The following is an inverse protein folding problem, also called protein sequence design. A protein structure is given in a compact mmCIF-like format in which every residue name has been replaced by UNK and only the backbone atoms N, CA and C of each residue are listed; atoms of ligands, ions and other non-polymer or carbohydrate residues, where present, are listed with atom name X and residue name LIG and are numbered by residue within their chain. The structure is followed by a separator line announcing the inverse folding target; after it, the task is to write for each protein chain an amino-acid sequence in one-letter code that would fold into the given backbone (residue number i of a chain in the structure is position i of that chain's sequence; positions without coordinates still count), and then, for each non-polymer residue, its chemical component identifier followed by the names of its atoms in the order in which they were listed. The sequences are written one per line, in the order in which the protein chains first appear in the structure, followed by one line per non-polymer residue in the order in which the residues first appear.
data_IF_906178931320
#
_entry.id   IF_906178931320
#
_cell.length_a   1.000
_cell.length_b   1.000
_cell.length_c   1.000
_cell.angle_alpha   90.00
_cell.angle_beta   90.00
_cell.angle_gamma   90.00
#
_symmetry.space_group_name_H-M   'P 1'
#
loop_
_entity.id
_entity.type
_entity.pdbx_description
1 polymer ?
#
# COMPACT_ATOMS: atom_id res chain seq x y z
N UNK A 1 9.12 -6.23 -10.84
CA UNK A 1 8.51 -4.56 -11.08
C UNK A 1 10.07 -4.41 -10.15
N UNK A 2 10.33 -3.16 -11.01
CA UNK A 2 11.31 -2.37 -10.03
C UNK A 2 10.51 -1.18 -9.33
N UNK A 3 11.35 -0.67 -8.13
CA UNK A 3 11.06 0.12 -7.80
C UNK A 3 11.87 1.64 -7.82
N UNK A 4 11.55 2.53 -8.43
CA UNK A 4 12.45 4.02 -8.42
C UNK A 4 12.32 5.21 -7.98
N UNK A 5 13.09 5.84 -6.78
CA UNK A 5 13.41 7.16 -6.74
C UNK A 5 13.30 7.90 -7.66
N UNK A 6 12.16 8.96 -8.41
CA UNK A 6 12.79 9.70 -9.41
C UNK A 6 13.75 10.63 -8.94
N UNK A 7 14.28 11.63 -9.44
CA UNK A 7 14.95 12.29 -9.13
C UNK A 7 13.86 13.87 -9.96
N UNK A 8 14.16 15.21 -9.17
CA UNK A 8 12.82 15.81 -10.37
C UNK A 8 12.89 16.38 -11.70
N UNK A 9 14.62 15.77 -11.92
CA UNK A 9 14.44 15.73 -13.89
C UNK A 9 13.87 14.60 -14.19
N UNK A 10 14.10 13.38 -13.50
CA UNK A 10 13.63 12.35 -14.08
C UNK A 10 12.26 12.05 -14.14
N UNK A 11 11.37 13.06 -13.00
CA UNK A 11 10.20 12.93 -13.19
C UNK A 11 9.09 13.88 -13.85
N UNK A 12 10.10 14.47 -14.48
CA UNK A 12 9.85 15.18 -15.63
C UNK A 12 9.38 14.10 -17.37
N UNK A 13 10.26 13.36 -17.16
CA UNK A 13 9.38 12.49 -18.42
C UNK A 13 8.68 11.30 -17.82
N UNK A 14 7.15 11.94 -17.53
CA UNK A 14 6.41 10.81 -17.26
C UNK A 14 5.60 9.87 -18.39
N UNK A 15 6.14 10.26 -19.29
CA UNK A 15 5.82 8.64 -20.51
C UNK A 15 6.33 7.56 -20.17
N UNK A 16 5.12 6.46 -20.17
CA UNK A 16 5.21 5.44 -19.88
C UNK A 16 4.54 4.78 -18.47
N UNK A 17 3.83 6.29 -17.04
CA UNK A 17 3.13 5.70 -16.47
C UNK A 17 2.00 5.70 -16.41
N UNK A 18 1.07 5.17 -16.31
CA UNK A 18 -0.14 5.03 -16.82
C UNK A 18 -1.07 5.48 -15.31
N UNK A 19 -0.50 5.36 -14.34
CA UNK A 19 -1.41 6.51 -13.08
C UNK A 19 -0.72 7.21 -12.47
N UNK A 20 -0.68 8.13 -12.06
CA UNK A 20 -0.25 9.40 -11.24
C UNK A 20 -1.09 9.21 -9.80
N UNK A 21 -0.66 9.31 -8.86
CA UNK A 21 -1.18 9.54 -7.45
C UNK A 21 -0.65 10.92 -6.75
N UNK A 22 -1.53 11.68 -6.44
CA UNK A 22 -1.08 12.16 -5.05
C UNK A 22 -0.71 12.47 -3.68
N UNK A 23 0.67 12.69 -3.56
CA UNK A 23 0.83 12.21 -1.91
C UNK A 23 1.38 13.52 -0.93
N UNK A 24 0.91 13.55 0.13
CA UNK A 24 1.66 14.79 0.91
C UNK A 24 3.16 14.34 1.87
N UNK A 25 4.06 14.83 2.19
CA UNK A 25 5.25 14.73 2.42
C UNK A 25 5.32 14.63 4.07
N UNK A 26 5.50 13.69 4.87
CA UNK A 26 5.53 13.80 6.43
C UNK A 26 6.62 12.75 6.53
N UNK A 27 7.65 13.38 7.40
CA UNK A 27 8.84 13.02 8.21
C UNK A 27 9.44 11.97 7.13
N UNK A 28 9.91 12.51 6.07
CA UNK A 28 10.33 11.62 4.83
C UNK A 28 10.01 10.78 4.28
N UNK A 29 8.50 10.45 3.95
CA UNK A 29 7.36 9.56 3.88
C UNK A 29 6.22 10.57 2.74
N UNK A 30 5.90 10.06 1.75
CA UNK A 30 4.68 10.43 0.76
C UNK A 30 3.48 9.85 1.76
N UNK A 31 2.83 10.22 2.02
CA UNK A 31 1.31 9.61 2.55
C UNK A 31 0.21 10.25 1.47
N UNK A 32 -0.84 8.97 0.95
CA UNK A 32 -1.69 9.03 0.02
C UNK A 32 -3.12 9.31 0.82
N UNK A 33 -3.41 10.23 0.62
CA UNK A 33 -5.10 10.42 1.36
C UNK A 33 -6.35 10.16 0.26
N UNK A 34 -5.94 9.64 -0.43
CA UNK A 34 -7.28 9.65 -1.70
C UNK A 34 -6.65 8.20 -1.57
N UNK A 35 -7.35 7.51 -1.24
CA UNK A 35 -7.51 5.98 -0.35
C UNK A 35 -8.77 5.55 -0.35
N UNK A 36 -9.02 4.33 -0.66
CA UNK A 36 -10.10 3.81 0.37
C UNK A 36 -9.84 2.40 0.72
N UNK A 37 -10.07 1.55 1.25
CA UNK A 37 -10.54 -0.03 1.70
C UNK A 37 -11.70 -0.28 1.94
N UNK A 38 -12.33 -1.29 1.25
CA UNK A 38 -13.61 -1.59 1.32
C UNK A 38 -14.23 -0.46 1.72
N UNK A 39 -14.26 0.89 1.10
CA UNK A 39 -14.87 1.79 1.36
C UNK A 39 -14.72 2.97 2.23
N UNK A 40 -14.13 2.29 3.37
CA UNK A 40 -13.42 3.49 4.42
C UNK A 40 -12.18 3.69 3.86
N UNK A 41 -12.43 5.38 4.00
CA UNK A 41 -11.22 6.31 3.77
C UNK A 41 -9.82 5.71 4.45
N UNK A 42 -8.60 5.66 3.56
CA UNK A 42 -7.62 4.84 4.72
C UNK A 42 -6.27 6.14 4.01
N UNK A 43 -5.64 6.46 4.37
CA UNK A 43 -4.26 6.95 4.14
C UNK A 43 -3.44 5.55 3.98
N UNK A 44 -2.88 5.95 2.92
CA UNK A 44 -2.06 4.72 2.23
C UNK A 44 -0.57 5.05 2.38
N UNK A 45 0.91 4.60 2.62
CA UNK A 45 1.91 4.63 3.11
C UNK A 45 2.67 3.27 1.92
N UNK A 46 3.75 3.84 1.16
CA UNK A 46 4.46 2.55 0.17
C UNK A 46 6.00 2.73 1.35
N UNK A 47 5.75 1.72 1.63
CA UNK A 47 7.48 1.10 2.24
C UNK A 47 7.74 0.00 1.59
N UNK A 48 8.92 -0.15 1.14
CA UNK A 48 9.43 -0.93 0.25
C UNK A 48 10.55 -2.15 1.54
N UNK A 49 10.67 -1.64 3.03
CA UNK A 49 10.95 -2.08 4.04
C UNK A 49 9.77 -3.19 4.29
N UNK A 50 8.97 -2.74 4.03
CA UNK A 50 7.75 -3.94 4.62
C UNK A 50 7.20 -4.69 3.40
N UNK A 51 7.48 -5.88 3.98
CA UNK A 51 7.30 -7.16 3.00
C UNK A 51 6.04 -7.40 2.92
N UNK A 52 5.02 -7.41 3.72
CA UNK A 52 3.27 -7.54 3.86
C UNK A 52 2.93 -6.44 4.09
N UNK A 53 1.78 -5.95 3.35
CA UNK A 53 0.73 -4.55 3.53
C UNK A 53 0.04 -4.65 5.13
N UNK A 54 0.64 -3.98 6.12
CA UNK A 54 -0.07 -3.57 7.41
C UNK A 54 -0.82 -2.49 7.44
N UNK A 55 -1.78 -2.90 8.17
CA UNK A 55 -3.18 -1.73 8.42
C UNK A 55 -3.55 -1.43 10.11
N UNK A 56 -3.32 -0.33 10.48
CA UNK A 56 -3.64 0.30 11.53
C UNK A 56 -4.87 -0.61 12.65
N UNK A 57 -5.05 -0.39 13.52
CA UNK A 57 -6.00 -0.50 14.22
C UNK A 57 -7.30 0.23 14.30
N UNK A 58 -6.83 1.30 14.09
CA UNK A 58 -8.21 2.25 13.42
C UNK A 58 -9.31 1.96 12.30
N UNK A 59 -8.39 1.22 11.32
CA UNK A 59 -8.72 0.67 9.98
C UNK A 59 -9.56 -0.38 10.44
N UNK A 60 -9.08 -1.51 11.32
CA UNK A 60 -9.37 -2.75 11.59
C UNK A 60 -10.76 -1.88 12.24
N UNK A 61 -10.84 -1.67 12.98
CA UNK A 61 -11.94 -1.16 13.80
C UNK A 61 -12.72 -0.78 12.79
N UNK A 62 -12.71 0.01 11.77
CA UNK A 62 -14.06 0.52 10.85
C UNK A 62 -14.27 -0.75 10.25
N UNK A 63 -13.65 -1.53 9.74
CA UNK A 63 -13.50 -2.46 8.94
C UNK A 63 -14.55 -3.53 9.53
N UNK A 64 -14.29 -3.82 10.54
CA UNK A 64 -15.20 -5.12 11.90
C UNK A 64 -16.35 -4.43 11.74
N UNK A 65 -16.42 -2.88 12.14
CA UNK A 65 -17.50 -2.33 12.44
C UNK A 65 -18.77 -2.74 11.28
N UNK A 66 -18.36 -2.89 9.97
CA UNK A 66 -18.94 -3.37 9.12
C UNK A 66 -19.62 -4.99 8.66
N UNK A 67 -18.31 -5.59 8.94
CA UNK A 67 -17.85 -7.18 8.48
C UNK A 67 -18.52 -8.16 9.90
N UNK A 68 -18.21 -7.23 10.96
CA UNK A 68 -18.65 -8.22 11.90
C UNK A 68 -17.56 -9.42 12.28
N UNK A 69 -16.56 -9.35 11.85
CA UNK A 69 -15.32 -10.42 12.07
C UNK A 69 -14.54 -10.35 13.27
N UNK A 70 -14.50 -11.45 13.57
CA UNK A 70 -13.84 -12.15 15.04
C UNK A 70 -11.75 -11.92 14.52
N UNK A 71 -11.36 -11.54 15.22
CA UNK A 71 -10.02 -11.70 14.89
C UNK A 71 -9.05 -13.28 15.04
N UNK A 72 -8.48 -13.44 14.42
CA UNK A 72 -7.14 -14.43 14.43
C UNK A 72 -5.72 -13.79 14.52
N UNK A 73 -5.16 -14.98 14.90
CA UNK A 73 -3.40 -14.77 15.79
C UNK A 73 -2.43 -15.40 14.69
N UNK A 74 -1.48 -14.69 14.23
CA UNK A 74 -0.50 -15.01 13.16
C UNK A 74 0.73 -14.73 13.57
N UNK A 75 1.93 -15.83 13.10
CA UNK A 75 2.80 -15.65 13.45
C UNK A 75 3.69 -14.99 11.95
N UNK A 76 4.42 -14.09 12.55
CA UNK A 76 5.17 -13.49 11.29
C UNK A 76 6.87 -13.57 11.64
N UNK A 77 7.54 -14.68 11.54
CA UNK A 77 8.32 -14.61 11.11
C UNK A 77 9.21 -14.92 12.60
N UNK A 78 8.37 -15.98 13.15
CA UNK A 78 8.98 -16.23 14.74
C UNK A 78 8.29 -15.79 15.92
N UNK A 79 8.00 -14.37 15.28
CA UNK A 79 7.17 -13.45 16.83
C UNK A 79 5.72 -13.81 16.26
N UNK A 80 5.19 -14.23 17.76
CA UNK A 80 3.84 -14.08 17.93
C UNK A 80 3.23 -12.80 17.77
N UNK A 81 3.01 -12.13 16.22
CA UNK A 81 2.23 -10.78 16.78
C UNK A 81 0.87 -10.93 16.62
N UNK A 82 -0.05 -9.97 17.75
CA UNK A 82 -1.31 -9.93 18.02
C UNK A 82 -1.98 -9.58 16.44
N UNK A 83 -1.99 -9.92 15.66
CA UNK A 83 -2.55 -9.30 14.75
C UNK A 83 -3.47 -10.29 13.98
N UNK A 84 -4.45 -9.79 13.32
CA UNK A 84 -5.24 -10.58 12.02
C UNK A 84 -5.34 -10.22 10.80
N UNK A 85 -5.07 -11.14 10.14
CA UNK A 85 -5.17 -10.89 8.60
C UNK A 85 -6.91 -10.88 8.12
N UNK A 86 -6.99 -9.52 7.47
CA UNK A 86 -8.39 -9.23 6.62
C UNK A 86 -7.69 -9.28 4.95
N UNK A 87 -8.46 -9.53 4.03
CA UNK A 87 -8.41 -9.64 2.57
C UNK A 87 -9.75 -8.85 2.34
N UNK A 88 -8.94 -7.62 1.93
CA UNK A 88 -10.15 -6.57 1.52
C UNK A 88 -10.32 -7.20 -0.25
N UNK A 89 -11.80 -6.82 -0.05
CA UNK A 89 -11.67 -6.80 -1.55
C UNK A 89 -12.02 -5.91 -2.57
N UNK A 90 -11.63 -4.31 -2.32
CA UNK A 90 -11.05 -3.77 -3.49
C UNK A 90 -10.59 -2.32 -2.19
N UNK A 91 -9.18 -2.40 -2.45
CA UNK A 91 -8.49 -0.86 -2.02
C UNK A 91 -8.54 0.06 -3.81
N UNK A 92 -8.75 0.86 -3.33
CA UNK A 92 -8.67 2.31 -4.30
C UNK A 92 -7.61 3.67 -4.06
N UNK A 93 -6.81 3.41 -4.01
CA UNK A 93 -5.94 4.13 -4.80
C UNK A 93 -5.90 5.27 -5.75
N UNK A 94 -5.90 6.95 -5.31
CA UNK A 94 -6.43 7.67 -6.57
C UNK A 94 -7.36 6.70 -7.20
N UNK A 95 -6.84 6.04 -8.77
CA UNK A 95 -7.50 5.96 -9.47
C UNK A 95 -7.44 4.51 -10.11
N UNK A 96 -6.36 3.90 -9.37
CA UNK A 96 -5.66 2.56 -9.19
C UNK A 96 -7.00 1.47 -7.94
N UNK A 97 -7.20 0.51 -8.95
CA UNK A 97 -8.02 0.06 -7.99
C UNK A 97 -7.30 -1.76 -7.56
N UNK A 98 -7.43 -1.96 -6.58
CA UNK A 98 -6.35 -3.68 -6.24
C UNK A 98 -7.92 -4.42 -5.57
N UNK A 99 -7.51 -5.66 -6.49
CA UNK A 99 -8.63 -6.39 -5.54
C UNK A 99 -8.34 -7.58 -4.98
N UNK A 100 -8.41 -8.01 -3.86
CA UNK A 100 -8.56 -9.08 -3.23
C UNK A 100 -7.29 -9.11 -2.66
N UNK A 101 -7.09 -7.72 -1.81
CA UNK A 101 -5.58 -7.46 -0.55
C UNK A 101 -5.72 -7.63 0.63
N UNK A 102 -4.70 -9.23 0.50
CA UNK A 102 -4.22 -9.25 2.35
C UNK A 102 -4.05 -8.66 2.78
N UNK A 103 -4.47 -7.60 4.08
CA UNK A 103 -4.03 -6.71 4.54
C UNK A 103 -3.87 -7.44 7.01
N UNK A 104 -2.49 -7.53 7.00
CA UNK A 104 -1.92 -7.78 8.74
C UNK A 104 -2.19 -6.50 9.25
N UNK A 105 -3.07 -6.53 10.19
CA UNK A 105 -3.44 -5.65 11.39
C UNK A 105 -2.71 -5.82 12.24
N UNK A 106 -1.55 -5.29 12.70
CA UNK A 106 -0.84 -4.91 13.84
C UNK A 106 -0.58 -3.56 14.23
N UNK A 107 -0.48 -3.72 15.64
CA UNK A 107 0.86 -2.16 15.62
C UNK A 107 1.87 -2.19 15.52
N UNK A 108 2.08 -0.75 14.72
CA UNK A 108 3.42 -0.49 14.32
C UNK A 108 3.86 0.63 14.58
N UNK A 109 4.97 1.09 15.39
CA UNK A 109 5.72 2.58 15.45
C UNK A 109 5.79 2.88 14.10
N UNK A 110 5.66 2.40 13.50
CA UNK A 110 5.44 3.95 12.09
C UNK A 110 4.27 4.51 11.85
N UNK A 111 3.05 3.99 12.15
CA UNK A 111 2.16 5.15 12.43
C UNK A 111 1.77 5.99 13.12
N UNK A 112 2.37 5.98 14.28
CA UNK A 112 2.27 6.74 15.37
C UNK A 112 3.41 7.93 14.99
N UNK A 113 4.70 7.42 14.45
CA UNK A 113 6.05 7.94 14.04
C UNK A 113 5.23 9.36 12.86
N UNK A 114 4.15 8.80 11.98
CA UNK A 114 3.68 9.66 10.98
C UNK A 114 2.15 10.23 11.38
N UNK A 115 2.15 10.09 12.70
CA UNK A 115 0.83 11.01 13.09
C UNK A 115 -0.71 10.35 12.73
N UNK A 116 -0.55 8.74 12.68
CA UNK A 116 -1.35 8.06 11.62
C UNK A 116 -2.11 6.86 12.70
N UNK A 117 -1.64 6.68 13.50
CA UNK A 117 -2.22 5.88 14.76
C UNK A 117 -3.61 5.90 15.17
N UNK A 118 -4.40 6.98 14.64
CA UNK A 118 -5.76 7.58 15.46
C UNK A 118 -6.92 7.39 14.25
N UNK A 119 -6.33 7.29 12.74
CA UNK A 119 -6.97 7.24 11.80
C UNK A 119 -6.71 6.14 11.03
N UNK A 120 -7.77 5.77 10.15
CA UNK A 120 -7.56 4.51 9.55
C UNK A 120 -6.50 4.79 8.20
N UNK A 121 -5.54 4.09 8.28
CA UNK A 121 -4.14 3.79 7.75
C UNK A 121 -3.56 2.68 7.46
N UNK A 122 -2.73 2.58 6.08
CA UNK A 122 -1.97 0.67 5.73
C UNK A 122 -0.83 1.55 5.49
N UNK A 123 0.00 0.67 5.47
CA UNK A 123 1.49 0.86 5.32
C UNK A 123 1.35 -0.41 3.27
N UNK A 124 1.68 -0.07 2.50
CA UNK A 124 1.11 -0.79 1.05
C UNK A 124 3.09 -1.88 1.24
N UNK A 125 2.84 -2.73 1.24
CA UNK A 125 4.38 -3.76 1.15
C UNK A 125 4.91 -4.24 -0.06
N UNK A 126 6.01 -4.96 -0.42
CA UNK A 126 6.79 -5.04 -0.87
C UNK A 126 5.83 -6.41 -2.30
N UNK A 127 5.27 -7.14 -1.43
CA UNK A 127 4.01 -7.91 -1.64
C UNK A 127 3.30 -7.62 -2.85
N UNK A 128 2.53 -6.24 -2.53
CA UNK A 128 1.68 -5.61 -3.72
C UNK A 128 2.43 -5.04 -4.76
N UNK A 129 2.83 -3.65 -3.92
CA UNK A 129 4.28 -3.69 -4.94
C UNK A 129 5.17 -3.71 -5.68
N UNK A 130 5.16 -5.46 -5.71
CA UNK A 130 5.48 -6.29 -6.75
C UNK A 130 4.64 -6.26 -8.30
N UNK A 131 3.53 -6.27 -8.02
CA UNK A 131 2.52 -5.81 -8.82
C UNK A 131 2.68 -5.15 -10.07
N UNK A 132 3.11 -4.06 -9.70
CA UNK A 132 3.40 -3.04 -10.61
C UNK A 132 4.50 -3.30 -11.49
N UNK A 133 4.87 -3.46 -12.81
CA UNK A 133 5.56 -2.94 -13.47
C UNK A 133 7.14 -1.73 -12.96
N UNK A 134 6.72 -0.58 -12.52
CA UNK A 134 7.65 0.36 -12.16
C UNK A 134 6.84 1.08 -11.09
N UNK A 135 7.07 1.56 -9.85
CA UNK A 135 7.02 2.93 -9.22
C UNK A 135 8.10 4.00 -8.89
N UNK A 136 7.40 5.18 -9.29
CA UNK A 136 8.65 6.19 -9.18
C UNK A 136 8.11 7.02 -7.84
N UNK A 137 8.59 7.24 -7.02
CA UNK A 137 8.54 8.24 -6.08
C UNK A 137 8.98 9.53 -6.00
N UNK A 138 8.18 10.46 -6.30
CA UNK A 138 8.61 11.62 -6.60
C UNK A 138 8.46 13.12 -5.56
N UNK A 139 9.13 13.06 -4.85
CA UNK A 139 8.91 13.97 -3.80
C UNK A 139 9.43 15.72 -4.10
N UNK A 140 9.77 16.05 -4.98
CA UNK A 140 9.81 17.49 -5.79
C UNK A 140 8.39 17.58 -6.00
N UNK A 141 7.61 16.78 -7.22
CA UNK A 141 6.27 17.09 -7.14
C UNK A 141 5.26 16.41 -6.70
N UNK A 142 5.53 16.11 -5.54
CA UNK A 142 4.68 14.78 -4.64
C UNK A 142 3.54 14.08 -4.74
N UNK A 143 4.35 13.30 -6.03
CA UNK A 143 3.60 12.15 -6.69
C UNK A 143 4.22 11.11 -6.51
N UNK A 144 3.25 10.24 -6.94
CA UNK A 144 3.61 8.79 -6.88
C UNK A 144 3.30 8.09 -8.18
N UNK A 145 4.23 7.90 -9.16
CA UNK A 145 3.91 7.34 -10.80
C UNK A 145 3.85 5.65 -10.36
N UNK A 146 2.43 5.17 -10.74
CA UNK A 146 2.39 3.53 -11.02
C UNK A 146 2.28 3.23 -12.00
N UNK A 147 3.25 2.34 -13.10
CA UNK A 147 3.39 1.79 -14.02
C UNK A 147 2.52 0.28 -14.05
N UNK A 148 1.62 -0.18 -14.34
CA UNK A 148 0.96 -1.70 -14.52
C UNK A 148 1.79 -2.11 -15.33
N UNK A 149 1.50 -3.90 -15.26
CA UNK A 149 1.61 -4.69 -16.14
C UNK A 149 0.83 -4.53 -17.81
N UNK A 150 1.42 -4.60 -19.02
CA UNK A 150 0.75 -3.87 -20.20
C UNK A 150 0.44 -5.37 -21.26
N UNK A 151 0.86 -6.12 -20.84
CA UNK A 151 0.68 -7.13 -22.09
C UNK A 151 0.65 -8.56 -20.98
N UNK A 152 -0.12 -9.85 -21.20
CA UNK A 152 -0.32 -11.06 -20.60
C UNK A 152 0.83 -11.37 -20.15
N UNK A 153 2.38 -11.43 -20.95
CA UNK A 153 3.26 -12.39 -20.51
C UNK A 153 3.92 -11.40 -19.05
N UNK A 154 3.70 -9.61 -19.12
CA UNK A 154 3.93 -9.06 -18.50
C UNK A 154 2.93 -9.36 -16.54
N UNK A 155 1.54 -9.13 -16.64
CA UNK A 155 1.24 -9.73 -15.96
C UNK A 155 1.41 -11.08 -15.05
N UNK A 156 1.63 -12.15 -16.07
CA UNK A 156 2.10 -13.52 -15.70
C UNK A 156 2.83 -13.40 -15.19
N UNK A 157 4.19 -12.62 -14.92
CA UNK A 157 5.49 -12.55 -14.85
C UNK A 157 4.95 -11.59 -12.81
N UNK A 158 3.87 -10.31 -13.25
CA UNK A 158 3.79 -9.90 -11.89
C UNK A 158 3.50 -10.61 -10.93
N UNK A 159 1.73 -11.81 -11.50
CA UNK A 159 1.43 -12.78 -10.65
C UNK A 159 2.35 -13.90 -10.06
N UNK A 160 3.49 -14.20 -10.57
CA UNK A 160 4.38 -14.99 -10.50
C UNK A 160 5.01 -14.49 -8.98
N UNK A 161 5.57 -13.41 -9.33
CA UNK A 161 6.40 -12.72 -8.46
C UNK A 161 5.50 -12.66 -6.83
N UNK A 162 4.16 -12.23 -7.34
CA UNK A 162 3.29 -11.83 -5.91
C UNK A 162 2.87 -13.87 -5.45
N UNK A 163 3.01 -14.37 -5.87
CA UNK A 163 3.36 -15.88 -5.03
C UNK A 163 4.32 -16.53 -4.69
N UNK A 164 5.55 -15.51 -4.70
CA UNK A 164 7.00 -16.23 -4.63
C UNK A 164 7.11 -15.64 -3.45
#
# INVERSE_FOLDING_TARGET
SSMTIATPEEAKDRSGYEIVVRASPKHGQLIIADAQVDGVRTSVVIDTGAQVSIGNQALARRLRARTGDAGELFDINGAVARGHLHVADKAKIGKMQLETLPIMFADSPAFAALGLDERPAMILGMRELRLFRRIAIDFGTRRILFDLPSTPAEMAAALARFQG
#
